data_IF_889192206295
#
_entry.id   IF_889192206295
#
_cell.length_a   1.000
_cell.length_b   1.000
_cell.length_c   1.000
_cell.angle_alpha   90.00
_cell.angle_beta   90.00
_cell.angle_gamma   90.00
#
_symmetry.space_group_name_H-M   'P 1'
#
loop_
_entity.id
_entity.type
_entity.pdbx_description
1 polymer ?
#
# COMPACT_ATOMS: atom_id res chain seq x y z
N UNK A 1 -22.71 -12.53 -11.29
CA UNK A 1 -22.43 -11.48 -11.65
C UNK A 1 -21.25 -11.41 -12.11
N UNK A 2 -20.96 -11.48 -13.26
CA UNK A 2 -19.41 -11.32 -13.69
C UNK A 2 -18.26 -9.95 -13.24
N UNK A 3 -17.40 -10.47 -12.89
CA UNK A 3 -16.70 -9.16 -12.69
C UNK A 3 -15.52 -8.94 -13.87
N UNK A 4 -15.60 -7.29 -13.68
CA UNK A 4 -14.12 -7.32 -15.20
C UNK A 4 -13.02 -7.32 -14.76
N UNK A 5 -11.97 -7.21 -15.24
CA UNK A 5 -10.35 -7.50 -14.65
C UNK A 5 -9.84 -6.46 -14.20
N UNK A 6 -10.31 -5.28 -13.25
CA UNK A 6 -9.98 -4.20 -13.07
C UNK A 6 -10.42 -4.51 -10.76
N UNK A 7 -11.81 -5.07 -11.38
CA UNK A 7 -12.91 -5.63 -9.85
C UNK A 7 -12.02 -6.74 -9.29
N UNK A 8 -11.31 -8.12 -10.43
CA UNK A 8 -10.58 -9.01 -10.41
C UNK A 8 -9.76 -8.90 -9.37
N UNK A 9 -8.62 -7.79 -10.04
CA UNK A 9 -7.30 -7.54 -9.59
C UNK A 9 -7.26 -6.86 -8.28
N UNK A 10 -8.41 -6.40 -8.36
CA UNK A 10 -8.61 -5.69 -6.98
C UNK A 10 -9.23 -6.42 -5.74
N UNK A 11 -10.17 -7.44 -6.09
CA UNK A 11 -10.22 -8.55 -5.02
C UNK A 11 -8.69 -9.01 -4.81
N UNK A 12 -8.21 -9.59 -5.81
CA UNK A 12 -7.03 -10.36 -5.83
C UNK A 12 -5.69 -8.98 -3.76
N UNK A 13 -5.53 -8.20 -4.77
CA UNK A 13 -4.80 -7.31 -3.76
C UNK A 13 -6.27 -6.88 -2.47
N UNK A 14 -7.07 -6.87 -2.67
CA UNK A 14 -8.06 -7.28 -1.01
C UNK A 14 -7.72 -8.32 -0.29
N UNK A 15 -7.56 -9.68 -1.27
CA UNK A 15 -7.13 -11.16 -0.56
C UNK A 15 -5.55 -11.14 -0.29
N UNK A 16 -4.88 -10.21 -0.73
CA UNK A 16 -3.62 -10.08 -0.17
C UNK A 16 -3.27 -9.63 1.73
N UNK A 17 -4.37 -8.56 1.92
CA UNK A 17 -4.82 -8.06 2.88
C UNK A 17 -5.43 -8.87 4.19
N UNK A 18 -6.09 -10.72 3.96
CA UNK A 18 -6.83 -10.82 4.79
C UNK A 18 -6.52 -11.51 5.92
N UNK A 19 -4.99 -11.52 6.36
CA UNK A 19 -4.42 -11.23 7.94
C UNK A 19 -4.47 -10.01 7.94
N UNK A 20 -4.88 -8.82 7.41
CA UNK A 20 -4.64 -7.13 7.93
C UNK A 20 -4.73 -7.02 9.72
N UNK A 21 -5.92 -8.05 10.48
CA UNK A 21 -6.56 -7.77 11.87
C UNK A 21 -6.06 -9.27 12.69
N UNK A 22 -5.20 -10.25 12.20
CA UNK A 22 -4.59 -11.19 12.82
C UNK A 22 -3.01 -10.87 13.47
N UNK A 23 -2.57 -11.16 14.32
CA UNK A 23 -1.59 -11.71 15.35
C UNK A 23 -1.06 -12.63 15.50
N UNK A 24 0.35 -12.82 15.81
CA UNK A 24 1.06 -14.20 16.01
C UNK A 24 2.16 -14.39 15.62
N UNK A 25 2.91 -15.25 15.08
CA UNK A 25 3.99 -15.69 15.04
C UNK A 25 4.38 -15.51 13.06
N UNK A 26 5.65 -15.55 12.96
CA UNK A 26 5.50 -15.68 11.30
C UNK A 26 5.01 -16.91 11.08
N UNK A 27 5.14 -17.86 11.45
CA UNK A 27 4.89 -19.32 11.23
C UNK A 27 3.35 -19.75 11.54
N UNK A 28 2.77 -19.03 12.49
CA UNK A 28 1.16 -19.50 12.77
C UNK A 28 0.58 -18.42 11.54
N UNK A 29 1.05 -17.13 11.08
CA UNK A 29 0.18 -16.62 10.00
C UNK A 29 0.88 -17.17 8.91
N UNK A 30 1.82 -17.59 8.35
CA UNK A 30 2.16 -18.28 7.29
C UNK A 30 1.26 -19.53 6.99
N UNK A 31 1.27 -20.62 7.80
CA UNK A 31 -0.08 -21.56 8.36
C UNK A 31 -1.39 -21.29 7.97
N UNK A 32 -1.76 -20.60 8.64
CA UNK A 32 -3.28 -19.75 8.37
C UNK A 32 -3.00 -19.41 7.13
N UNK A 33 -2.57 -17.93 6.61
CA UNK A 33 -2.39 -18.29 5.07
C UNK A 33 -2.76 -19.36 4.07
N UNK A 34 -1.74 -20.29 4.22
CA UNK A 34 -1.79 -20.99 3.26
C UNK A 34 -2.72 -21.96 3.45
N UNK A 35 -3.51 -21.86 4.14
CA UNK A 35 -4.95 -23.22 4.26
C UNK A 35 -6.34 -22.15 3.72
N UNK A 36 -6.27 -21.05 3.88
CA UNK A 36 -7.04 -19.78 3.29
C UNK A 36 -6.91 -18.87 2.11
N UNK A 37 -5.89 -18.63 2.12
CA UNK A 37 -5.91 -17.43 0.80
C UNK A 37 -6.69 -18.27 -0.86
N UNK A 38 -6.29 -19.38 -1.06
CA UNK A 38 -6.90 -19.93 -2.49
C UNK A 38 -8.39 -20.15 -2.08
N UNK A 39 -8.57 -20.73 -1.04
CA UNK A 39 -10.34 -20.34 -0.69
C UNK A 39 -11.17 -19.44 -0.91
N UNK A 40 -10.07 -18.69 0.09
CA UNK A 40 -10.74 -16.98 -0.23
C UNK A 40 -11.22 -16.48 -1.51
N UNK A 41 -9.99 -16.83 -2.62
CA UNK A 41 -10.16 -16.16 -4.08
C UNK A 41 -11.09 -16.93 -4.54
N UNK A 42 -11.17 -18.01 -4.38
CA UNK A 42 -12.33 -18.81 -5.35
C UNK A 42 -13.22 -19.01 -4.56
N UNK A 43 -13.47 -18.69 -3.55
CA UNK A 43 -15.37 -18.19 -3.03
C UNK A 43 -15.47 -16.79 -3.39
N UNK A 44 -14.69 -15.86 -3.56
CA UNK A 44 -15.32 -14.78 -4.10
C UNK A 44 -15.50 -14.72 -5.52
N UNK A 45 -15.83 -15.57 -6.66
CA UNK A 45 -16.20 -16.00 -7.81
C UNK A 45 -15.66 -15.18 -8.88
N UNK A 46 -14.44 -14.13 -8.34
CA UNK A 46 -13.96 -13.25 -9.07
C UNK A 46 -12.99 -13.76 -10.69
N UNK A 47 -13.80 -15.39 -10.97
CA UNK A 47 -12.62 -15.89 -12.26
C UNK A 47 -11.79 -16.96 -11.69
N UNK A 48 -11.32 -17.92 -12.55
CA UNK A 48 -10.17 -18.47 -11.94
C UNK A 48 -9.11 -18.98 -11.82
N UNK A 49 -8.78 -18.10 -11.11
CA UNK A 49 -7.64 -16.94 -10.40
C UNK A 49 -7.04 -18.44 -9.54
N UNK A 50 -5.78 -18.80 -9.58
CA UNK A 50 -5.05 -19.96 -8.31
C UNK A 50 -3.94 -19.27 -8.37
N UNK A 51 -3.30 -19.29 -7.08
CA UNK A 51 -1.94 -19.25 -6.47
C UNK A 51 -0.81 -19.78 -7.11
N UNK A 52 0.09 -19.32 -7.41
CA UNK A 52 1.07 -19.83 -8.46
C UNK A 52 2.59 -19.25 -8.01
N UNK A 53 2.68 -18.07 -7.03
CA UNK A 53 3.63 -18.67 -6.35
C UNK A 53 3.28 -17.35 -4.89
N UNK A 54 3.78 -18.35 -3.53
CA UNK A 54 3.86 -18.00 -2.44
C UNK A 54 2.40 -18.61 -2.29
N UNK A 55 1.67 -17.97 -1.37
CA UNK A 55 1.97 -16.96 -0.68
C UNK A 55 3.31 -16.51 0.31
N UNK A 56 3.36 -15.47 1.13
CA UNK A 56 4.54 -15.76 1.41
C UNK A 56 3.90 -14.29 3.15
N UNK A 57 4.38 -14.70 3.98
CA UNK A 57 4.01 -14.01 5.36
C UNK A 57 5.69 -13.40 5.93
N UNK A 58 5.78 -12.16 6.05
CA UNK A 58 6.91 -11.91 6.28
C UNK A 58 6.96 -10.95 7.50
N UNK A 59 8.06 -11.12 8.83
CA UNK A 59 7.84 -10.20 9.82
C UNK A 59 9.75 -10.10 10.37
N UNK A 60 9.63 -8.94 10.73
CA UNK A 60 11.57 -8.38 11.41
C UNK A 60 11.62 -8.96 12.27
N UNK A 61 10.50 -9.46 13.63
CA UNK A 61 10.68 -10.71 14.33
C UNK A 61 9.58 -11.52 14.29
N UNK A 62 10.16 -12.65 13.76
CA UNK A 62 9.21 -13.27 13.04
C UNK A 62 8.32 -14.80 14.53
N UNK A 63 9.64 -14.33 15.84
CA UNK A 63 8.35 -14.76 16.70
C UNK A 63 7.61 -14.57 17.61
N UNK A 64 7.70 -12.67 17.06
CA UNK A 64 6.45 -11.80 17.87
C UNK A 64 5.41 -12.69 17.67
N UNK A 65 4.18 -12.88 18.53
CA UNK A 65 3.01 -13.51 18.83
C UNK A 65 2.01 -12.36 19.08
N UNK A 66 2.37 -11.30 19.11
CA UNK A 66 1.60 -9.83 19.27
C UNK A 66 1.87 -8.62 18.11
N UNK A 67 2.02 -9.10 17.51
CA UNK A 67 1.92 -8.12 16.21
C UNK A 67 1.31 -8.99 15.04
N UNK A 68 1.02 -8.00 14.09
CA UNK A 68 0.53 -8.56 12.58
C UNK A 68 1.70 -9.17 11.67
N UNK A 69 1.71 -9.51 10.60
CA UNK A 69 2.17 -9.98 9.32
C UNK A 69 3.16 -8.01 9.10
N UNK A 70 4.02 -8.11 8.79
CA UNK A 70 4.75 -6.68 8.57
C UNK A 70 4.58 -6.85 7.39
N UNK A 71 4.92 -7.86 5.97
CA UNK A 71 4.29 -7.97 4.76
C UNK A 71 3.69 -9.02 4.77
N UNK A 72 2.67 -9.06 3.36
CA UNK A 72 2.04 -10.70 2.99
C UNK A 72 2.16 -9.91 1.23
N UNK A 73 2.58 -11.13 0.15
CA UNK A 73 2.66 -11.21 -0.97
C UNK A 73 2.45 -12.66 -1.93
N UNK A 74 1.86 -12.45 -2.76
CA UNK A 74 1.78 -13.84 -3.84
C UNK A 74 1.52 -13.49 -4.69
N UNK A 75 1.52 -14.39 -5.83
CA UNK A 75 1.44 -14.72 -7.66
C UNK A 75 0.27 -15.25 -7.65
N UNK A 76 -0.79 -14.33 -8.31
CA UNK A 76 -2.13 -15.47 -8.52
C UNK A 76 -1.96 -15.38 -10.47
N UNK A 77 -2.69 -16.73 -11.15
CA UNK A 77 -2.85 -16.89 -12.41
C UNK A 77 -4.03 -17.03 -12.70
N UNK A 78 -4.17 -16.87 -13.66
CA UNK A 78 -5.83 -16.92 -14.62
C UNK A 78 -4.95 -17.10 -15.99
N UNK A 79 -5.00 -18.00 -16.75
CA UNK A 79 -4.85 -18.63 -17.78
C UNK A 79 -5.39 -17.63 -19.13
N UNK A 80 -6.68 -17.31 -18.66
CA UNK A 80 -7.93 -16.84 -20.05
C UNK A 80 -8.21 -15.29 -19.51
N UNK A 81 -7.21 -14.64 -18.50
CA UNK A 81 -7.91 -13.42 -17.96
C UNK A 81 -8.70 -12.47 -19.05
N UNK A 82 -9.64 -12.37 -19.22
CA UNK A 82 -10.82 -11.28 -20.32
C UNK A 82 -10.43 -10.01 -19.84
N UNK A 83 -10.14 -9.02 -20.81
CA UNK A 83 -9.81 -7.72 -20.58
C UNK A 83 -10.81 -6.66 -21.68
N UNK A 84 -11.86 -7.76 -21.47
CA UNK A 84 -13.52 -6.60 -23.02
C UNK A 84 -12.74 -6.95 -23.76
N UNK A 85 -11.14 -6.63 -24.62
CA UNK A 85 -11.56 -6.54 -25.97
C UNK A 85 -9.95 -8.43 -26.12
N UNK A 86 -9.84 -8.93 -25.40
CA UNK A 86 -8.80 -10.12 -25.91
C UNK A 86 -9.07 -11.24 -24.29
N UNK A 87 -8.52 -12.51 -24.16
CA UNK A 87 -8.25 -13.05 -23.05
C UNK A 87 -6.38 -13.01 -23.53
N UNK A 88 -6.10 -13.35 -22.08
CA UNK A 88 -4.43 -13.57 -21.90
C UNK A 88 -4.02 -13.96 -20.74
N UNK A 89 -3.12 -15.17 -20.80
CA UNK A 89 -2.36 -15.34 -19.82
C UNK A 89 -2.06 -14.53 -18.81
N UNK A 90 -2.53 -14.50 -17.61
CA UNK A 90 -2.28 -13.29 -17.15
C UNK A 90 -2.09 -13.49 -15.35
N UNK A 91 -0.78 -12.80 -14.78
CA UNK A 91 -0.27 -13.26 -13.65
C UNK A 91 -0.64 -11.68 -12.73
N UNK A 92 -0.77 -11.95 -11.33
CA UNK A 92 -1.05 -10.72 -10.31
C UNK A 92 -0.11 -10.56 -9.43
N UNK A 93 0.95 -10.17 -9.24
CA UNK A 93 1.63 -9.64 -7.86
C UNK A 93 0.70 -8.98 -7.12
N UNK A 94 0.05 -9.84 -6.11
CA UNK A 94 -0.49 -8.63 -5.02
C UNK A 94 -0.13 -8.36 -3.56
N UNK A 95 0.29 -7.20 -3.36
CA UNK A 95 1.37 -6.64 -2.65
C UNK A 95 0.15 -6.01 -1.31
N UNK A 96 0.17 -6.51 -0.03
CA UNK A 96 -0.61 -5.98 1.39
C UNK A 96 -0.03 -4.99 1.56
N UNK A 97 -1.02 -4.31 2.38
CA UNK A 97 -0.59 -2.90 2.58
C UNK A 97 -0.53 -3.44 4.36
N UNK A 98 -0.63 -2.00 5.53
CA UNK A 98 -0.17 -2.48 6.37
C UNK A 98 -0.67 -3.56 7.78
N UNK A 99 -0.42 -3.98 8.16
CA UNK A 99 -1.08 -5.01 9.42
C UNK A 99 -1.48 -4.59 11.05
N UNK A 100 -2.05 -4.43 11.63
CA UNK A 100 -1.66 -4.43 13.46
C UNK A 100 -0.52 -4.51 13.72
N UNK A 101 0.01 -3.63 14.71
CA UNK A 101 0.96 -3.90 14.92
C UNK A 101 2.22 -3.99 14.47
N UNK A 102 2.24 -3.96 13.37
CA UNK A 102 3.62 -4.08 12.42
C UNK A 102 4.57 -2.88 12.79
N UNK A 103 5.48 -3.25 12.87
CA UNK A 103 6.93 -2.09 13.57
C UNK A 103 7.55 -2.06 12.29
N UNK A 104 7.47 -2.67 10.94
CA UNK A 104 8.50 -2.69 10.12
C UNK A 104 7.26 -1.68 9.25
N UNK A 105 5.97 -1.47 9.32
CA UNK A 105 5.16 -0.48 8.89
C UNK A 105 5.30 0.80 9.06
N UNK A 106 5.57 0.62 10.55
CA UNK A 106 5.86 2.22 10.88
C UNK A 106 7.29 2.57 10.20
N UNK A 107 8.34 1.47 10.04
CA UNK A 107 8.95 2.11 9.27
C UNK A 107 9.46 2.44 8.00
N UNK A 108 8.35 1.60 7.35
CA UNK A 108 8.38 1.85 5.59
C UNK A 108 7.45 2.98 5.41
N UNK A 109 6.51 3.54 6.44
CA UNK A 109 5.43 5.05 5.92
C UNK A 109 6.44 6.13 7.13
N UNK A 110 7.50 6.21 8.10
CA UNK A 110 7.43 6.75 8.56
C UNK A 110 9.17 7.27 8.22
N UNK A 111 10.29 6.64 7.96
CA UNK A 111 11.19 6.47 7.35
C UNK A 111 11.00 7.40 6.02
N UNK A 112 10.37 8.24 5.95
CA UNK A 112 10.18 9.11 4.52
C UNK A 112 11.25 10.33 5.18
N UNK A 113 12.14 10.33 5.82
CA UNK A 113 12.75 11.47 6.27
C UNK A 113 14.31 11.32 5.59
N UNK A 114 14.35 9.80 4.94
CA UNK A 114 15.90 9.41 4.47
C UNK A 114 15.59 8.81 2.77
N UNK A 115 16.33 9.26 2.07
CA UNK A 115 15.52 8.70 0.44
C UNK A 115 16.73 8.26 -0.07
N UNK A 116 16.85 7.26 -1.64
CA UNK A 116 17.20 6.39 -2.12
C UNK A 116 17.80 6.82 -3.27
N UNK A 117 18.79 7.16 -4.05
CA UNK A 117 18.49 7.16 -5.33
C UNK A 117 18.09 6.59 -5.80
N UNK A 118 17.04 6.54 -6.60
CA UNK A 118 16.20 4.78 -7.49
C UNK A 118 17.02 4.12 -8.60
N UNK A 119 17.99 4.78 -9.17
CA UNK A 119 18.46 4.76 -10.45
C UNK A 119 19.99 4.01 -9.97
N UNK A 120 20.32 4.70 -9.16
CA UNK A 120 21.80 4.36 -8.74
C UNK A 120 21.63 3.07 -8.12
N UNK A 121 20.54 2.57 -6.93
CA UNK A 121 20.36 1.44 -6.61
C UNK A 121 20.49 0.71 -7.31
N UNK A 122 18.98 0.71 -8.77
CA UNK A 122 18.49 0.03 -9.37
C UNK A 122 20.33 -1.05 -10.08
N UNK A 123 20.99 0.11 -11.08
CA UNK A 123 22.28 -0.15 -11.66
C UNK A 123 22.79 -1.09 -10.72
N UNK A 124 23.15 -1.05 -9.32
CA UNK A 124 24.32 -1.45 -8.05
C UNK A 124 23.38 -2.97 -8.28
N UNK A 125 22.06 -3.28 -8.09
CA UNK A 125 21.30 -4.19 -8.01
C UNK A 125 20.52 -4.49 -7.47
N UNK A 126 19.04 -4.40 -8.02
CA UNK A 126 17.77 -4.83 -6.82
C UNK A 126 17.88 -5.75 -5.69
N UNK A 127 18.69 -6.38 -5.68
CA UNK A 127 18.63 -7.46 -4.64
C UNK A 127 20.20 -7.22 -3.42
N UNK A 128 20.46 -6.13 -4.28
CA UNK A 128 21.34 -5.35 -2.94
C UNK A 128 20.84 -4.68 -1.95
N UNK A 129 21.17 -4.53 -0.90
CA UNK A 129 19.91 -3.55 0.33
C UNK A 129 20.52 -2.01 0.01
N UNK A 130 19.05 -1.10 -0.17
CA UNK A 130 19.40 0.01 -0.40
C UNK A 130 19.95 0.69 0.51
N UNK A 131 20.92 1.78 0.32
CA UNK A 131 21.60 2.50 0.93
C UNK A 131 21.03 4.24 0.87
N UNK A 132 20.89 4.45 1.77
CA UNK A 132 20.39 6.24 2.06
C UNK A 132 21.27 7.11 1.80
N UNK A 133 20.37 7.84 1.10
CA UNK A 133 21.76 8.99 0.13
C UNK A 133 22.52 9.81 1.12
N UNK A 134 23.82 10.58 0.78
CA UNK A 134 24.28 11.00 2.06
C UNK A 134 23.91 12.80 1.19
N UNK A 135 23.96 13.04 0.34
CA UNK A 135 23.32 14.60 -0.25
C UNK A 135 22.52 14.16 -1.15
N UNK A 136 21.40 14.71 -1.54
CA UNK A 136 20.40 14.94 -2.23
C UNK A 136 20.16 15.79 -3.92
N UNK A 137 20.15 15.35 -4.72
CA UNK A 137 19.92 15.99 -6.13
C UNK A 137 18.78 16.18 -6.46
N UNK A 138 18.31 17.18 -6.30
CA UNK A 138 16.61 17.30 -6.83
C UNK A 138 16.23 16.81 -8.09
N UNK A 139 17.58 16.64 -8.92
CA UNK A 139 17.15 16.23 -10.84
C UNK A 139 16.99 14.79 -10.56
N UNK A 140 17.52 14.16 -9.88
CA UNK A 140 17.27 12.31 -9.75
C UNK A 140 16.06 12.20 -9.18
N UNK A 141 15.69 10.81 -9.31
CA UNK A 141 14.57 10.22 -9.27
C UNK A 141 15.13 9.78 -7.56
N UNK A 142 14.42 9.85 -6.47
CA UNK A 142 14.31 9.69 -5.32
C UNK A 142 13.20 8.59 -4.97
N UNK A 143 13.54 7.58 -4.38
CA UNK A 143 12.47 7.12 -2.85
C UNK A 143 12.78 7.33 -1.85
N UNK A 144 11.59 6.88 -0.78
CA UNK A 144 11.43 7.00 0.39
C UNK A 144 12.83 5.83 0.90
N UNK A 145 13.59 6.22 1.47
CA UNK A 145 14.40 4.90 2.13
C UNK A 145 13.21 3.80 2.71
N UNK A 146 12.01 3.40 3.38
CA UNK A 146 11.14 3.09 3.67
C UNK A 146 10.80 1.96 2.73
N UNK A 147 10.11 3.27 1.06
CA UNK A 147 9.85 2.04 0.14
C UNK A 147 10.88 1.23 -0.13
N UNK A 148 12.31 1.58 -0.60
CA UNK A 148 13.42 0.89 -1.22
C UNK A 148 13.65 -0.34 -0.20
N UNK A 149 13.48 -0.76 0.97
CA UNK A 149 13.33 -0.84 1.84
C UNK A 149 12.10 -2.29 1.61
N UNK A 150 11.02 -1.60 1.12
CA UNK A 150 10.40 -2.20 0.86
C UNK A 150 10.23 -3.51 -0.33
N UNK A 151 10.71 -3.04 -1.22
CA UNK A 151 11.12 -3.71 -2.32
C UNK A 151 12.14 -4.49 -2.41
N UNK A 152 13.38 -3.72 -1.69
CA UNK A 152 14.38 -4.97 -1.36
C UNK A 152 13.72 -6.37 -0.76
N UNK A 153 12.75 -6.50 0.60
CA UNK A 153 12.51 -7.28 0.92
C UNK A 153 11.37 -8.59 0.32
N UNK A 154 10.69 -7.28 -0.76
CA UNK A 154 9.49 -8.44 -1.60
C UNK A 154 10.23 -9.20 -2.56
N UNK A 155 11.80 -8.71 -3.09
CA UNK A 155 12.41 -9.11 -3.95
C UNK A 155 13.50 -10.42 -3.38
N UNK A 156 13.78 -10.09 -2.35
CA UNK A 156 14.68 -10.70 -2.09
C UNK A 156 14.19 -12.08 -0.83
N UNK A 157 13.10 -12.16 -0.55
CA UNK A 157 12.45 -12.94 0.26
C UNK A 157 11.92 -14.45 -0.60
N UNK A 158 12.13 -15.21 -0.67
CA UNK A 158 11.70 -16.44 -1.33
C UNK A 158 10.29 -17.29 -0.50
N UNK A 159 9.96 -17.83 -1.70
CA UNK A 159 9.09 -18.61 -1.13
C UNK A 159 9.13 -20.05 -0.54
N UNK A 160 7.95 -20.99 0.29
CA UNK A 160 8.61 -21.98 0.85
C UNK A 160 9.72 -22.94 -0.02
N UNK A 161 9.68 -22.85 -1.23
CA UNK A 161 10.49 -23.60 -2.10
C UNK A 161 12.15 -22.74 -2.08
N UNK A 162 11.84 -21.93 -1.56
CA UNK A 162 13.03 -21.22 -2.24
C UNK A 162 13.43 -19.73 -3.02
N UNK A 163 12.24 -20.25 -3.88
CA UNK A 163 12.56 -19.37 -5.23
C UNK A 163 11.71 -17.65 -5.17
N UNK A 164 12.80 -16.95 -5.38
CA UNK A 164 12.14 -15.67 -5.19
C UNK A 164 11.18 -15.35 -6.34
N UNK A 165 10.61 -14.33 -6.03
CA UNK A 165 10.13 -13.24 -6.88
C UNK A 165 10.52 -13.08 -8.52
N UNK A 166 12.04 -12.89 -8.76
CA UNK A 166 12.95 -12.33 -9.63
C UNK A 166 12.80 -13.17 -10.38
N UNK A 167 13.53 -14.47 -9.56
CA UNK A 167 13.56 -16.28 -10.41
C UNK A 167 12.37 -16.83 -11.03
N UNK A 168 10.97 -16.51 -10.26
CA UNK A 168 9.60 -16.82 -11.03
C UNK A 168 9.12 -15.64 -12.07
N UNK A 169 9.27 -14.72 -11.75
CA UNK A 169 9.07 -13.38 -12.81
C UNK A 169 9.87 -13.90 -14.69
N UNK A 170 11.27 -14.60 -14.34
CA UNK A 170 12.00 -15.15 -15.25
C UNK A 170 11.46 -16.51 -16.15
N UNK A 171 10.54 -16.92 -15.39
CA UNK A 171 10.11 -17.99 -16.18
C UNK A 171 8.76 -17.86 -16.79
N UNK A 172 7.80 -16.65 -16.38
CA UNK A 172 6.74 -16.33 -17.20
C UNK A 172 6.80 -15.87 -18.46
N UNK A 173 5.88 -16.70 -19.55
CA UNK A 173 6.31 -15.93 -21.14
C UNK A 173 6.33 -14.91 -21.42
N UNK A 174 7.02 -14.08 -22.00
CA UNK A 174 6.92 -13.12 -22.68
C UNK A 174 5.57 -12.65 -23.33
N UNK A 175 4.64 -13.05 -23.75
CA UNK A 175 3.45 -12.91 -23.90
C UNK A 175 2.27 -13.10 -22.79
N UNK A 176 2.52 -13.28 -21.74
CA UNK A 176 1.88 -12.84 -20.99
C UNK A 176 1.57 -11.76 -20.48
N UNK A 177 0.40 -11.59 -19.23
CA UNK A 177 0.30 -10.21 -18.67
C UNK A 177 0.81 -10.32 -17.41
N UNK A 178 1.28 -9.19 -16.77
CA UNK A 178 1.95 -9.45 -15.43
C UNK A 178 1.15 -7.73 -15.17
N UNK A 179 0.71 -7.80 -13.68
CA UNK A 179 0.06 -6.86 -13.06
C UNK A 179 0.58 -6.79 -11.65
N UNK A 180 0.87 -5.63 -11.24
CA UNK A 180 1.03 -4.99 -10.18
C UNK A 180 0.89 -4.49 -9.37
N UNK A 181 0.04 -5.64 -8.28
CA UNK A 181 -1.45 -4.51 -7.58
C UNK A 181 -1.24 -4.35 -6.21
N UNK A 182 -1.88 -3.22 -5.29
CA UNK A 182 -1.46 -3.68 -4.23
C UNK A 182 -2.50 -2.22 -3.45
N UNK A 183 -2.77 -2.35 -2.12
CA UNK A 183 -4.05 -1.53 -1.67
C UNK A 183 -3.09 -0.93 -0.66
N UNK A 184 -3.28 0.50 0.09
CA UNK A 184 -2.33 1.11 0.60
C UNK A 184 -0.84 1.14 0.90
N UNK A 185 -0.32 0.72 1.74
CA UNK A 185 1.78 0.85 1.53
C UNK A 185 1.47 -0.23 0.22
N UNK A 186 0.53 -1.28 0.05
CA UNK A 186 1.03 -2.01 -1.03
C UNK A 186 0.78 -1.45 -2.40
N UNK A 187 0.16 -0.31 -2.39
CA UNK A 187 0.17 0.90 -3.23
C UNK A 187 0.98 1.81 -3.33
N UNK A 188 1.71 2.01 -2.66
CA UNK A 188 3.04 2.87 -2.71
C UNK A 188 4.26 1.59 -3.51
N UNK A 189 4.11 0.54 -2.72
CA UNK A 189 5.48 -0.84 -3.27
C UNK A 189 4.82 -1.14 -4.60
N UNK A 190 3.95 -1.99 -5.08
CA UNK A 190 3.53 -2.64 -5.92
C UNK A 190 3.85 -1.65 -7.12
N UNK A 191 3.93 -0.83 -7.60
CA UNK A 191 3.84 0.26 -8.87
C UNK A 191 5.57 0.31 -8.70
N UNK A 192 6.06 0.56 -7.69
CA UNK A 192 7.74 0.63 -7.56
C UNK A 192 8.12 -0.39 -7.99
N UNK A 193 7.99 -1.62 -7.40
CA UNK A 193 9.01 -2.71 -7.61
C UNK A 193 8.66 -3.30 -9.15
N UNK A 194 7.17 -2.70 -9.57
CA UNK A 194 7.41 -2.84 -11.27
C UNK A 194 8.41 -2.28 -11.98
N UNK A 195 8.11 -0.74 -11.53
CA UNK A 195 9.17 -0.28 -12.17
C UNK A 195 10.65 -0.47 -12.00
N UNK A 196 11.66 -0.84 -10.61
CA UNK A 196 12.73 -1.91 -10.06
C UNK A 196 12.89 -2.64 -11.22
N UNK A 197 11.73 -3.44 -11.37
CA UNK A 197 12.11 -4.78 -12.52
C UNK A 197 11.90 -4.65 -13.67
N UNK A 198 11.68 -3.80 -14.51
CA UNK A 198 10.91 -2.40 -15.21
C UNK A 198 13.03 -2.46 -15.74
N UNK A 199 13.46 -1.23 -14.58
CA UNK A 199 14.64 -1.02 -14.67
C UNK A 199 15.87 -1.45 -14.62
N UNK A 200 16.00 -2.88 -13.62
CA UNK A 200 17.04 -3.69 -13.91
C UNK A 200 16.98 -4.71 -14.67
N UNK A 201 15.78 -4.70 -16.27
CA UNK A 201 16.00 -5.78 -17.30
C UNK A 201 15.62 -7.00 -16.76
N UNK A 202 14.50 -6.90 -15.74
CA UNK A 202 14.23 -8.48 -15.04
C UNK A 202 12.51 -8.65 -15.91
N UNK A 203 11.79 -7.90 -16.39
CA UNK A 203 11.01 -8.02 -17.21
C UNK A 203 11.04 -8.19 -18.55
N UNK A 204 10.96 -9.16 -18.82
CA UNK A 204 11.41 -9.83 -20.56
C UNK A 204 9.99 -9.52 -20.83
N UNK A 205 8.83 -9.05 -20.35
CA UNK A 205 7.68 -8.44 -20.97
C UNK A 205 8.18 -7.66 -21.26
N UNK A 206 8.19 -5.97 -22.34
CA UNK A 206 8.32 -5.18 -22.93
C UNK A 206 7.05 -4.30 -21.62
N UNK A 207 7.16 -3.03 -21.69
CA UNK A 207 5.81 -2.11 -20.90
C UNK A 207 4.84 -2.47 -21.32
N UNK A 208 4.18 -2.80 -22.97
CA UNK A 208 3.22 -3.55 -23.48
C UNK A 208 2.81 -4.15 -22.59
N UNK A 209 3.35 -4.85 -21.62
CA UNK A 209 2.56 -6.31 -21.23
C UNK A 209 2.55 -6.27 -19.73
N UNK A 210 3.02 -5.42 -19.13
CA UNK A 210 3.45 -5.25 -17.68
C UNK A 210 2.67 -3.55 -17.42
N UNK A 211 1.44 -3.94 -16.33
CA UNK A 211 0.44 -3.12 -15.69
C UNK A 211 0.56 -2.70 -13.95
N UNK A 212 0.55 -1.79 -13.71
CA UNK A 212 0.19 -1.75 -12.60
C UNK A 212 -1.14 -1.25 -11.94
N UNK A 213 -1.90 -1.72 -10.99
CA UNK A 213 -3.16 -1.42 -10.25
C UNK A 213 -2.80 -0.51 -8.79
N UNK A 214 -2.65 0.17 -8.40
CA UNK A 214 -2.25 0.84 -6.98
C UNK A 214 -3.87 1.33 -6.85
N UNK A 215 -4.32 1.40 -5.66
CA UNK A 215 -4.67 1.58 -5.07
C UNK A 215 -4.38 2.92 -3.71
N UNK A 216 -5.00 3.91 -3.09
CA UNK A 216 -4.68 4.43 -2.06
C UNK A 216 -3.34 4.50 -1.23
N UNK A 217 -2.59 4.40 -2.34
CA UNK A 217 -1.04 4.33 -2.35
C UNK A 217 -0.17 5.93 -1.74
N UNK A 218 -0.15 5.93 -0.50
CA UNK A 218 1.00 6.99 -0.56
C UNK A 218 2.14 7.48 -1.32
N UNK A 219 2.86 8.32 -1.49
CA UNK A 219 3.67 8.78 -2.57
C UNK A 219 4.94 8.40 -1.55
N UNK A 220 5.13 7.51 -3.05
CA UNK A 220 6.70 6.83 -2.85
C UNK A 220 7.82 7.74 -3.02
N UNK A 221 7.89 8.76 -3.79
CA UNK A 221 9.32 9.44 -4.13
C UNK A 221 9.07 10.77 -4.60
N UNK A 222 9.63 11.18 -4.89
CA UNK A 222 9.92 12.60 -5.94
C UNK A 222 9.45 12.86 -6.97
N UNK A 223 10.20 14.62 -7.85
CA UNK A 223 8.99 14.33 -8.78
C UNK A 223 10.01 13.77 -9.99
N UNK A 224 11.15 13.76 -9.92
CA UNK A 224 11.62 12.63 -11.16
C UNK A 224 11.68 11.22 -10.97
N UNK A 225 11.10 10.72 -9.87
CA UNK A 225 10.44 9.56 -10.05
C UNK A 225 9.18 9.29 -10.22
N UNK A 226 8.28 10.27 -10.04
CA UNK A 226 6.72 10.60 -10.50
C UNK A 226 6.88 10.14 -11.80
N UNK A 227 7.60 11.14 -12.49
CA UNK A 227 8.18 11.35 -13.73
C UNK A 227 8.72 10.26 -14.57
N UNK A 228 9.64 9.80 -14.12
CA UNK A 228 10.05 8.36 -14.53
C UNK A 228 9.20 7.11 -14.75
N UNK A 229 8.40 6.84 -13.75
CA UNK A 229 6.92 5.90 -13.57
C UNK A 229 5.99 6.40 -14.88
N UNK A 230 5.56 7.55 -14.75
CA UNK A 230 4.63 8.42 -16.09
C UNK A 230 5.20 8.21 -17.40
N UNK A 231 6.65 7.52 -17.44
CA UNK A 231 7.12 7.60 -18.58
C UNK A 231 6.90 6.06 -19.15
N UNK A 232 7.40 5.29 -18.22
CA UNK A 232 7.37 3.88 -18.01
C UNK A 232 6.39 3.06 -18.49
N UNK A 233 5.57 3.43 -17.33
CA UNK A 233 3.96 3.28 -17.29
C UNK A 233 2.83 4.71 -17.83
N UNK A 234 2.46 4.42 -18.81
CA UNK A 234 1.74 5.53 -19.02
C UNK A 234 0.64 5.41 -18.96
N UNK A 235 -1.02 6.17 -18.06
CA UNK A 235 -1.77 6.02 -17.65
C UNK A 235 -2.37 5.48 -18.82
N UNK A 236 -3.60 4.43 -18.37
CA UNK A 236 -4.62 4.10 -19.41
C UNK A 236 -5.65 4.41 -18.61
N UNK A 237 -6.94 4.54 -19.71
CA UNK A 237 -8.51 4.89 -19.01
C UNK A 237 -8.85 4.13 -19.92
N UNK A 238 -9.69 2.68 -19.83
CA UNK A 238 -10.35 1.65 -20.83
C UNK A 238 -11.28 2.08 -20.53
N UNK A 239 -12.01 2.74 -19.61
CA UNK A 239 -13.74 2.61 -18.99
C UNK A 239 -13.94 3.84 -18.58
N UNK A 240 -14.78 4.17 -18.46
CA UNK A 240 -15.90 5.22 -18.15
C UNK A 240 -15.68 5.51 -16.69
N UNK A 241 -15.22 4.72 -15.72
CA UNK A 241 -15.63 4.35 -14.29
C UNK A 241 -14.02 5.07 -13.69
N UNK A 242 -13.85 5.85 -13.05
CA UNK A 242 -12.32 6.14 -12.81
C UNK A 242 -11.26 4.85 -11.95
N UNK A 243 -11.77 3.96 -11.78
CA UNK A 243 -11.06 2.54 -11.38
C UNK A 243 -10.61 1.44 -12.56
N UNK A 244 -11.22 2.31 -13.81
CA UNK A 244 -11.09 1.52 -14.77
C UNK A 244 -9.89 2.32 -15.89
N UNK A 245 -8.93 2.27 -14.71
CA UNK A 245 -7.56 2.28 -15.45
C UNK A 245 -6.55 1.53 -15.17
N UNK A 246 -5.42 1.65 -15.60
CA UNK A 246 -3.88 1.33 -15.55
C UNK A 246 -2.76 1.88 -15.60
N UNK A 247 -1.75 1.74 -14.53
CA UNK A 247 -0.93 2.69 -14.69
C UNK A 247 -0.59 4.01 -14.00
N UNK A 248 -1.59 4.11 -12.78
CA UNK A 248 -2.19 5.09 -11.50
C UNK A 248 -2.90 4.99 -10.78
N UNK A 249 -2.25 5.13 -9.57
CA UNK A 249 -2.84 5.64 -8.80
C UNK A 249 -4.24 5.85 -8.48
N UNK A 250 -5.28 5.23 -7.88
CA UNK A 250 -7.10 5.38 -7.50
C UNK A 250 -6.82 6.12 -6.09
N UNK A 251 -7.10 7.30 -5.99
CA UNK A 251 -6.73 7.73 -4.93
C UNK A 251 -8.53 8.55 -4.74
N UNK A 252 -9.32 8.12 -3.97
CA UNK A 252 -10.07 8.87 -3.19
C UNK A 252 -9.68 10.24 -2.09
N UNK A 253 -10.41 11.25 -2.38
CA UNK A 253 -9.92 12.37 -2.03
C UNK A 253 -10.17 12.71 -0.94
N UNK A 254 -11.59 11.70 -0.04
CA UNK A 254 -11.22 11.81 1.26
C UNK A 254 -10.60 10.92 1.81
N UNK A 255 -9.87 10.34 1.72
CA UNK A 255 -8.52 8.99 2.28
C UNK A 255 -7.35 9.78 2.54
N UNK A 256 -6.88 9.83 3.58
CA UNK A 256 -5.57 10.40 4.02
C UNK A 256 -4.20 9.84 3.63
N UNK A 257 -4.39 8.24 3.31
CA UNK A 257 -2.84 7.74 2.86
C UNK A 257 -2.38 8.30 1.75
N UNK A 258 -3.46 8.27 0.50
CA UNK A 258 -2.72 9.40 -0.75
C UNK A 258 -2.40 10.49 -0.71
N UNK A 259 -2.60 10.91 0.69
CA UNK A 259 -1.87 12.73 0.68
C UNK A 259 -0.73 12.89 1.36
N UNK A 260 -0.50 11.94 1.91
CA UNK A 260 1.06 11.25 2.18
C UNK A 260 1.91 11.17 1.03
N UNK A 261 2.86 11.86 0.66
CA UNK A 261 4.03 12.80 2.13
C UNK A 261 4.24 13.96 0.77
N UNK A 262 3.26 14.37 0.06
CA UNK A 262 3.16 15.52 -0.60
C UNK A 262 3.03 16.54 0.42
N UNK A 263 3.85 17.85 0.62
CA UNK A 263 3.50 18.80 2.15
C UNK A 263 2.14 19.19 1.70
N UNK A 264 1.99 20.02 0.26
CA UNK A 264 0.57 20.63 0.29
C UNK A 264 -0.75 20.03 0.16
N UNK A 265 -0.66 18.40 -0.17
CA UNK A 265 -1.99 17.27 0.65
C UNK A 265 -1.85 17.60 2.02
N UNK A 266 -0.90 16.99 2.70
CA UNK A 266 -0.94 16.70 4.16
C UNK A 266 -1.16 17.45 4.88
N UNK A 267 -0.95 19.25 4.01
CA UNK A 267 -1.38 20.20 5.18
C UNK A 267 -3.32 20.69 4.77
N UNK A 268 -3.72 19.86 4.12
CA UNK A 268 -5.34 19.51 3.92
C UNK A 268 -6.43 18.85 4.98
N UNK A 269 -5.30 17.86 5.54
CA UNK A 269 -5.77 17.06 6.53
C UNK A 269 -6.63 17.39 7.51
N UNK A 270 -6.38 18.76 8.18
CA UNK A 270 -6.61 19.13 9.44
C UNK A 270 -8.46 19.42 9.10
N UNK A 271 -8.51 20.10 7.65
CA UNK A 271 -9.98 20.19 7.13
C UNK A 271 -10.45 19.10 6.37
N UNK A 272 -9.82 17.48 6.01
CA UNK A 272 -10.49 17.39 5.09
C UNK A 272 -11.87 16.55 5.26
N UNK A 273 -12.12 16.66 6.63
CA UNK A 273 -13.87 15.87 7.13
C UNK A 273 -14.68 17.18 7.62
N UNK A 274 -14.10 18.73 7.21
CA UNK A 274 -14.93 19.63 7.56
C UNK A 274 -14.40 20.24 9.20
N UNK A 275 -14.91 20.94 9.96
CA UNK A 275 -14.31 22.03 11.14
C UNK A 275 -14.99 20.66 11.99
N UNK A 276 -13.53 20.92 12.85
CA UNK A 276 -13.41 19.67 14.13
C UNK A 276 -13.64 20.92 15.14
N UNK A 277 -13.86 20.07 16.15
CA UNK A 277 -14.11 20.57 17.70
C UNK A 277 -11.78 21.30 18.09
N UNK A 278 -12.59 22.39 18.62
CA UNK A 278 -10.67 22.73 19.11
C UNK A 278 -9.62 22.16 19.26
N UNK A 279 -10.26 20.38 20.19
CA UNK A 279 -9.22 19.82 20.75
C UNK A 279 -8.64 18.82 19.94
N UNK A 280 -10.02 18.24 18.82
CA UNK A 280 -9.72 17.70 17.93
C UNK A 280 -8.64 18.07 16.67
N UNK A 281 -8.87 19.22 16.23
CA UNK A 281 -8.44 19.53 15.40
C UNK A 281 -6.83 20.17 15.78
N UNK A 282 -6.89 20.26 17.01
CA UNK A 282 -5.36 20.33 17.55
C UNK A 282 -4.32 19.48 17.07
N UNK A 283 -5.32 18.30 17.71
CA UNK A 283 -4.30 17.12 17.46
C UNK A 283 -4.06 16.70 16.46
N UNK A 284 -5.16 16.85 15.06
CA UNK A 284 -5.02 16.30 13.78
C UNK A 284 -4.30 17.54 13.08
N UNK A 285 -4.15 18.73 13.54
CA UNK A 285 -2.75 19.68 13.24
C UNK A 285 -1.44 19.10 13.27
N UNK A 286 -1.27 18.82 15.06
CA UNK A 286 0.02 18.69 15.21
C UNK A 286 0.17 17.17 14.60
N UNK A 287 -0.61 16.04 14.08
CA UNK A 287 0.19 15.11 13.49
C UNK A 287 0.44 15.55 12.03
N UNK A 288 -0.77 16.06 11.24
CA UNK A 288 -0.10 16.84 9.58
C UNK A 288 1.18 17.66 10.03
N UNK A 289 1.64 17.96 11.00
CA UNK A 289 2.71 18.87 11.01
C UNK A 289 3.73 18.41 11.39
N UNK A 290 3.63 17.14 11.95
CA UNK A 290 4.91 16.01 12.32
C UNK A 290 5.46 15.22 11.15
N UNK A 291 4.27 15.19 10.19
CA UNK A 291 4.35 14.53 9.19
C UNK A 291 4.82 15.24 8.42
N UNK A 292 4.48 16.49 8.06
CA UNK A 292 4.90 17.57 7.26
C UNK A 292 6.63 18.04 7.42
N UNK A 293 7.29 17.60 9.03
CA UNK A 293 7.93 17.71 9.15
C UNK A 293 9.37 16.66 8.78
N UNK A 294 8.88 15.23 8.97
CA UNK A 294 9.13 14.38 8.11
C UNK A 294 9.72 14.08 6.85
N UNK A 295 8.74 15.06 6.15
CA UNK A 295 8.78 15.00 4.39
C UNK A 295 9.74 15.91 4.67
N UNK A 296 9.92 17.43 5.19
CA UNK A 296 11.18 17.82 4.24
C UNK A 296 12.44 17.56 4.79
N UNK A 297 12.42 17.04 6.05
CA UNK A 297 13.65 15.91 6.60
C UNK A 297 13.96 15.19 5.35
N UNK A 298 13.97 15.05 4.77
CA UNK A 298 14.17 13.78 3.28
C UNK A 298 14.65 14.63 2.36
N UNK A 299 14.98 16.19 2.55
CA UNK A 299 15.41 16.95 1.74
C UNK A 299 14.96 16.71 0.15
N UNK A 300 13.68 16.08 -0.24
CA UNK A 300 13.36 15.96 -1.65
C UNK A 300 11.69 16.93 -1.43
N UNK A 301 10.90 17.03 -2.32
CA UNK A 301 9.41 17.20 -2.89
C UNK A 301 8.87 15.88 -3.22
N UNK A 302 8.16 15.02 -2.37
CA UNK A 302 7.35 14.37 -2.84
C UNK A 302 6.41 14.54 -3.27
N UNK A 303 6.01 13.78 -4.88
CA UNK A 303 5.09 13.98 -5.83
C UNK A 303 4.31 12.59 -5.72
N UNK A 304 2.88 12.65 -5.96
CA UNK A 304 2.18 11.23 -5.90
C UNK A 304 2.30 10.61 -7.42
N UNK A 305 2.37 9.99 -7.55
CA UNK A 305 2.59 9.10 -9.03
C UNK A 305 0.95 9.50 -9.57
N UNK A 306 0.67 9.55 -10.79
CA UNK A 306 -0.44 9.75 -11.69
C UNK A 306 -1.43 8.88 -11.45
N UNK A 307 -2.56 9.53 -11.49
CA UNK A 307 -3.60 8.61 -11.86
C UNK A 307 -5.23 9.39 -11.69
N UNK A 308 -6.08 8.52 -10.91
CA UNK A 308 -7.51 9.27 -11.22
C UNK A 308 -7.62 9.13 -9.49
N UNK A 309 -8.76 10.20 -9.30
CA UNK A 309 -9.86 10.04 -8.05
C UNK A 309 -10.58 10.12 -8.00
N UNK A 310 -11.41 9.91 -7.27
CA UNK A 310 -12.88 9.83 -6.75
C UNK A 310 -13.22 10.17 -5.30
N UNK A 311 -14.42 10.46 -5.05
CA UNK A 311 -15.12 11.08 -4.33
C UNK A 311 -16.24 10.59 -3.31
N UNK A 312 -16.44 10.40 -2.21
CA UNK A 312 -17.31 9.71 -1.82
C UNK A 312 -18.23 10.90 -1.29
N UNK A 313 -19.74 10.41 -0.52
CA UNK A 313 -20.32 11.56 -0.06
C UNK A 313 -19.16 12.16 0.91
N UNK A 314 -19.78 13.91 1.42
CA UNK A 314 -18.72 14.09 2.65
C UNK A 314 -19.28 13.61 3.64
N UNK A 315 -18.29 13.36 4.20
CA UNK A 315 -18.64 12.83 5.98
C UNK A 315 -19.21 13.62 7.13
N UNK A 316 -20.07 13.37 8.22
CA UNK A 316 -20.19 14.36 8.54
C UNK A 316 -18.84 14.44 9.95
N UNK A 317 -18.78 16.16 10.46
CA UNK A 317 -17.40 16.07 10.81
C UNK A 317 -17.36 15.30 12.37
N UNK A 318 -16.30 14.63 12.03
CA UNK A 318 -16.11 13.75 13.45
C UNK A 318 -16.11 14.54 14.41
N UNK A 319 -16.76 14.63 15.84
CA UNK A 319 -16.82 15.34 17.24
C UNK A 319 -15.81 14.59 18.17
N UNK A 320 -15.26 13.40 17.67
CA UNK A 320 -13.95 13.07 18.92
C UNK A 320 -13.08 12.55 17.41
N UNK A 321 -11.70 11.96 18.41
CA UNK A 321 -10.76 11.24 17.59
C UNK A 321 -11.41 9.64 17.33
N UNK A 322 -11.99 8.90 17.87
CA UNK A 322 -12.52 8.13 17.62
C UNK A 322 -13.37 7.84 16.65
N UNK A 323 -13.88 8.98 16.16
CA UNK A 323 -14.97 9.13 15.31
C UNK A 323 -14.46 9.37 13.78
N UNK A 324 -13.06 10.18 14.03
CA UNK A 324 -12.04 10.72 13.19
C UNK A 324 -11.66 9.60 12.44
N UNK A 325 -10.75 8.68 13.21
CA UNK A 325 -10.44 7.61 12.96
C UNK A 325 -10.91 6.48 12.31
N UNK A 326 -12.35 6.20 12.60
CA UNK A 326 -12.91 5.43 12.37
C UNK A 326 -13.42 6.29 10.70
N UNK A 327 -13.80 7.06 10.77
CA UNK A 327 -14.16 8.29 9.28
C UNK A 327 -12.80 7.64 7.92
N UNK A 328 -11.35 8.34 8.81
CA UNK A 328 -10.91 7.73 7.93
C UNK A 328 -10.24 6.34 7.66
N UNK A 329 -10.47 5.56 8.23
CA UNK A 329 -10.63 3.53 7.95
C UNK A 329 -12.06 3.85 6.89
N UNK A 330 -12.83 4.37 6.83
CA UNK A 330 -14.03 4.10 6.28
C UNK A 330 -13.54 4.60 4.43
N UNK A 331 -13.29 5.75 4.56
CA UNK A 331 -13.00 6.77 3.31
C UNK A 331 -11.38 5.37 2.87
N UNK A 332 -10.87 5.46 3.69
CA UNK A 332 -9.16 4.60 3.08
C UNK A 332 -9.30 2.66 2.64
N UNK A 333 -11.12 2.20 3.29
CA UNK A 333 -11.21 0.95 2.60
C UNK A 333 -12.42 0.57 2.02
N UNK A 334 -13.28 1.16 2.83
CA UNK A 334 -14.68 0.84 2.36
C UNK A 334 -15.40 1.45 1.16
N UNK A 335 -14.85 3.23 1.24
CA UNK A 335 -15.20 3.43 0.10
C UNK A 335 -14.51 3.11 -1.46
N UNK A 336 -13.56 2.67 -1.59
CA UNK A 336 -13.03 1.94 -2.79
C UNK A 336 -13.70 0.47 -3.32
N UNK A 337 -14.07 -0.10 -2.01
CA UNK A 337 -14.96 -1.53 -2.24
C UNK A 337 -16.14 -1.20 -2.69
N UNK A 338 -16.73 0.37 -2.42
CA UNK A 338 -18.05 0.72 -3.01
C UNK A 338 -17.96 1.19 -3.81
N UNK A 339 -16.90 1.98 -4.57
CA UNK A 339 -16.62 2.84 -6.30
C UNK A 339 -16.50 1.43 -7.04
N UNK A 340 -15.85 0.23 -6.87
CA UNK A 340 -15.08 -0.89 -7.23
C UNK A 340 -16.20 -1.67 -7.89
N UNK A 341 -17.07 -1.47 -7.05
CA UNK A 341 -18.33 -3.25 -7.14
C UNK A 341 -17.58 -4.61 -6.65
N UNK A 342 -16.53 -4.24 -6.51
CA UNK A 342 -15.89 -5.59 -6.45
C UNK A 342 -16.01 -6.81 -4.93
N UNK A 343 -16.18 -7.70 -4.80
CA UNK A 343 -16.38 -8.64 -4.08
C UNK A 343 -15.83 -8.58 -2.73
N UNK A 344 -16.35 -8.24 -1.22
CA UNK A 344 -15.40 -8.59 -0.19
C UNK A 344 -14.86 -10.07 0.04
N UNK A 345 -13.54 -9.66 -0.06
CA UNK A 345 -12.68 -10.60 0.76
C UNK A 345 -12.78 -10.66 2.34
N UNK A 346 -13.43 -11.80 3.10
CA UNK A 346 -13.12 -11.59 4.55
C UNK A 346 -11.79 -11.84 5.54
N UNK A 347 -11.73 -11.08 5.99
CA UNK A 347 -10.35 -11.25 7.01
C UNK A 347 -10.51 -12.15 7.81
N UNK A 348 -9.55 -13.03 8.38
CA UNK A 348 -9.12 -13.93 8.86
C UNK A 348 -9.20 -14.35 10.52
N UNK A 349 -9.06 -12.96 10.80
CA UNK A 349 -9.34 -12.64 12.28
C UNK A 349 -10.21 -11.73 12.00
N UNK A 350 -10.71 -11.45 13.67
CA UNK A 350 -11.66 -10.24 14.06
C UNK A 350 -10.85 -9.19 14.28
N UNK A 351 -11.12 -8.37 13.16
CA UNK A 351 -10.57 -6.61 13.55
C UNK A 351 -11.02 -6.37 15.17
N UNK A 352 -10.04 -5.61 15.83
CA UNK A 352 -10.34 -4.54 16.60
C UNK A 352 -11.07 -3.47 16.92
N UNK A 353 -11.48 -2.80 17.85
CA UNK A 353 -12.67 -1.50 17.28
C UNK A 353 -12.13 -0.84 16.66
N UNK A 354 -12.45 0.10 15.51
CA UNK A 354 -12.27 0.83 14.54
C UNK A 354 -10.97 1.53 14.92
N UNK A 355 -10.94 2.12 16.18
CA UNK A 355 -9.73 2.43 16.89
C UNK A 355 -8.32 1.80 16.78
N UNK A 356 -8.68 0.42 16.91
CA UNK A 356 -7.13 -0.29 16.82
C UNK A 356 -7.00 -0.65 15.46
N UNK A 357 -8.03 -0.71 14.31
CA UNK A 357 -7.26 -0.88 12.92
C UNK A 357 -7.02 0.06 12.85
N UNK A 358 -6.93 1.77 12.61
CA UNK A 358 -6.53 3.12 12.33
C UNK A 358 -5.07 2.89 12.83
N UNK A 359 -4.41 1.74 13.63
CA UNK A 359 -3.33 1.88 14.46
C UNK A 359 -2.06 1.22 13.60
N UNK A 360 -3.04 0.75 12.29
CA UNK A 360 -2.00 0.49 11.40
C UNK A 360 -1.91 1.54 9.95
N UNK A 361 -2.19 2.56 10.01
CA UNK A 361 -1.70 3.77 9.24
C UNK A 361 -0.86 4.77 10.31
N UNK A 362 0.10 5.09 9.45
CA UNK A 362 1.07 6.14 10.79
C UNK A 362 0.44 7.12 10.67
N UNK A 363 0.26 8.00 9.66
CA UNK A 363 -0.70 9.24 10.13
C UNK A 363 -1.64 9.14 11.25
N UNK A 364 -2.67 7.70 11.32
CA UNK A 364 -3.34 7.72 12.48
C UNK A 364 -2.63 7.00 13.89
N UNK A 365 -1.70 6.43 13.66
CA UNK A 365 -1.16 6.11 14.63
C UNK A 365 -0.38 6.95 15.75
N UNK A 366 0.26 8.09 14.50
CA UNK A 366 0.88 9.38 15.40
C UNK A 366 -0.32 9.96 15.95
N UNK A 367 -1.62 10.03 15.52
CA UNK A 367 -2.76 10.65 16.52
C UNK A 367 -3.35 9.64 17.58
N UNK A 368 -3.10 8.75 17.48
CA UNK A 368 -3.61 7.65 18.67
C UNK A 368 -2.61 7.68 19.88
N UNK A 369 -0.97 8.11 19.59
CA UNK A 369 0.24 8.06 20.41
C UNK A 369 0.26 9.49 20.99
N UNK A 370 -0.57 10.22 20.08
CA UNK A 370 -0.86 11.97 20.89
C UNK A 370 -1.45 12.27 21.47
N UNK A 371 -2.92 10.89 21.39
CA UNK A 371 -4.23 11.29 22.35
C UNK A 371 -3.40 10.52 23.59
N UNK A 372 -3.10 9.21 23.69
CA UNK A 372 -2.16 8.36 25.13
C UNK A 372 -1.34 9.54 25.73
N UNK A 373 -0.66 10.08 25.30
CA UNK A 373 0.18 11.58 25.72
C UNK A 373 -0.94 12.50 26.52
N UNK A 374 -2.12 13.28 25.67
CA UNK A 374 -3.44 13.97 26.52
C UNK A 374 -3.86 13.13 27.34
N UNK A 375 -4.22 12.01 27.44
CA UNK A 375 -5.01 11.10 28.39
C UNK A 375 -4.09 11.07 29.50
N UNK A 376 -2.95 10.97 29.48
CA UNK A 376 -1.90 10.70 30.74
C UNK A 376 -1.69 12.04 31.34
N UNK A 377 -1.62 13.24 30.25
CA UNK A 377 -1.83 14.70 30.67
C UNK A 377 -2.48 15.05 31.59
N UNK A 378 -4.57 14.87 30.86
CA UNK A 378 -5.37 15.10 31.73
C UNK A 378 -5.99 14.52 33.05
N UNK A 379 -5.04 12.89 33.15
CA UNK A 379 -4.89 12.21 34.38
C UNK A 379 -3.84 12.44 35.19
N UNK A 380 -2.57 13.47 35.20
CA UNK A 380 -1.80 13.82 35.84
C UNK A 380 -2.38 15.10 36.46
N UNK A 381 -3.09 15.91 35.76
CA UNK A 381 -3.68 17.59 36.01
C UNK A 381 -5.02 16.70 37.11
N UNK A 382 -5.74 16.04 36.73
CA UNK A 382 -6.79 15.34 37.40
C UNK A 382 -6.58 14.82 39.00
N UNK A 383 -5.65 13.72 38.97
CA UNK A 383 -4.68 13.60 39.92
C UNK A 383 -3.52 14.76 41.12
N UNK A 384 -3.68 15.90 40.58
CA UNK A 384 -2.66 17.02 41.36
C UNK A 384 -4.09 18.03 41.45
N UNK A 385 -5.02 17.87 41.34
CA UNK A 385 -6.12 18.69 42.10
C UNK A 385 -6.74 17.70 43.58
#
# INVERSE_FOLDING_TARGET
>A
MSYNIHQQVFALSAASNILSACEGTQEALQTKLNSALQPAITNAGIGDWSVVWGPNVWKANPASATTGPDRVWYIARNPSANFGDASYDTYVLAVAGTAKGSLENVILDAYVSKVVDFIDWVETGITSAPEAATTVDQTKPYIAYGTAAGIFTLLTVGNAAKQTIIEFLATIPPTSRIIFTGHSLGGALAPSVALALLKAGVLKNAPENVFTYPTAGPTAGNGPFAALFARDFPLISDGPSPYQMWNGNLANKLDIAPLAWNIDSLRSIPTLYGVLPYLLGKVVEITANSAIAMAKASGVGYVPLQGQTFTGPTPTPPGNLEVYLRTALQEHTSAYISLIGAPRIPLLCKPASSTGQARGLPILDGLYQARLEEMEMERLEKEGE
#
